data_IF_516788254453
#
_entry.id   IF_516788254453
#
_cell.length_a   1.000
_cell.length_b   1.000
_cell.length_c   1.000
_cell.angle_alpha   90.00
_cell.angle_beta   90.00
_cell.angle_gamma   90.00
#
_symmetry.space_group_name_H-M   'P 1'
#
loop_
_entity.id
_entity.type
_entity.pdbx_description
1 polymer ?
#
# COMPACT_ATOMS: atom_id res chain seq x y z
N UNK A 1 25.71 -52.70 8.86
CA UNK A 1 24.57 -51.93 7.33
C UNK A 1 24.38 -49.93 7.83
N UNK A 2 24.46 -49.23 7.30
CA UNK A 2 24.04 -47.53 7.28
C UNK A 2 22.96 -47.14 6.86
N UNK A 3 21.94 -46.78 7.38
CA UNK A 3 20.73 -46.19 6.74
C UNK A 3 20.95 -44.92 6.13
N UNK A 4 21.07 -44.27 4.94
CA UNK A 4 21.32 -43.40 4.20
C UNK A 4 19.74 -42.77 4.22
N UNK A 5 19.65 -41.90 5.61
CA UNK A 5 18.50 -40.89 5.01
C UNK A 5 18.33 -39.79 4.04
N UNK A 6 17.99 -39.85 2.98
CA UNK A 6 17.64 -39.07 1.63
C UNK A 6 16.98 -37.57 2.50
N UNK A 7 17.55 -36.49 2.15
CA UNK A 7 17.37 -35.16 2.40
C UNK A 7 16.27 -35.30 1.02
N UNK A 8 14.94 -35.62 1.00
CA UNK A 8 14.31 -34.88 0.15
C UNK A 8 13.83 -33.40 -0.13
N UNK A 9 14.70 -32.56 -0.97
CA UNK A 9 14.70 -31.49 -1.74
C UNK A 9 13.10 -31.34 -2.30
N UNK A 10 12.36 -30.51 -1.74
CA UNK A 10 11.35 -29.96 -1.87
C UNK A 10 11.53 -29.22 -3.26
N UNK A 11 10.86 -29.24 -4.51
CA UNK A 11 11.39 -28.34 -5.99
C UNK A 11 10.55 -27.06 -5.33
N UNK A 12 11.39 -25.72 -5.85
CA UNK A 12 10.57 -24.49 -5.48
C UNK A 12 9.48 -23.81 -6.04
N UNK A 13 9.25 -25.17 -7.36
CA UNK A 13 8.10 -24.40 -8.15
C UNK A 13 6.60 -24.97 -8.29
N UNK A 14 6.12 -25.58 -7.04
CA UNK A 14 5.15 -26.11 -6.99
C UNK A 14 3.97 -25.28 -6.14
N UNK A 15 3.97 -23.80 -5.93
CA UNK A 15 3.07 -23.12 -4.55
C UNK A 15 2.88 -21.75 -5.46
N UNK A 16 2.93 -21.46 -6.71
CA UNK A 16 2.70 -20.86 -7.38
C UNK A 16 1.59 -21.21 -8.69
N UNK A 17 0.12 -20.87 -8.56
CA UNK A 17 -0.71 -20.58 -9.36
C UNK A 17 -2.38 -21.02 -8.47
N UNK A 18 -2.76 -20.33 -8.03
CA UNK A 18 -4.63 -19.69 -8.02
C UNK A 18 -4.59 -18.29 -8.62
N UNK A 19 -5.07 -18.08 -9.91
CA UNK A 19 -5.26 -17.12 -10.64
C UNK A 19 -6.09 -15.97 -9.97
N UNK A 20 -4.36 -14.94 -9.60
CA UNK A 20 -4.99 -13.60 -9.35
C UNK A 20 -4.31 -12.60 -9.68
N UNK A 21 -3.91 -12.33 -11.13
CA UNK A 21 -2.69 -11.50 -11.75
C UNK A 21 -2.25 -10.66 -11.37
N UNK A 22 -1.94 -10.72 -9.91
CA UNK A 22 -0.99 -8.96 -9.73
C UNK A 22 0.40 -9.54 -10.62
N UNK A 23 0.61 -9.06 -11.68
CA UNK A 23 1.66 -8.75 -12.60
C UNK A 23 2.55 -7.35 -12.52
N UNK A 24 2.58 -6.66 -11.33
CA UNK A 24 3.21 -5.54 -10.56
C UNK A 24 4.15 -6.19 -9.98
N UNK A 25 5.63 -6.09 -10.93
CA UNK A 25 6.85 -6.08 -9.79
C UNK A 25 7.16 -4.75 -9.30
N UNK A 26 7.18 -4.52 -7.76
CA UNK A 26 7.56 -3.23 -7.37
C UNK A 26 8.99 -2.41 -8.18
N UNK A 27 8.80 -1.50 -8.15
CA UNK A 27 10.23 -0.59 -8.18
C UNK A 27 11.65 -1.04 -7.83
N UNK A 28 12.21 -1.27 -8.26
CA UNK A 28 13.48 -1.89 -7.66
C UNK A 28 13.99 -3.02 -6.63
N UNK A 29 12.63 -3.83 -7.20
CA UNK A 29 12.53 -5.01 -6.50
C UNK A 29 13.58 -6.01 -5.77
N UNK A 30 14.56 -6.24 -6.69
CA UNK A 30 15.71 -7.04 -6.64
C UNK A 30 16.42 -6.06 -5.75
N UNK A 31 17.15 -4.68 -6.18
CA UNK A 31 17.71 -3.84 -5.27
C UNK A 31 17.22 -3.61 -3.85
N UNK A 32 15.74 -3.62 -3.74
CA UNK A 32 15.33 -2.79 -2.29
C UNK A 32 15.83 -4.47 -1.67
N UNK A 33 15.43 -5.84 -2.10
CA UNK A 33 15.15 -7.12 -1.45
C UNK A 33 16.97 -7.29 -1.02
N UNK A 34 17.99 -6.91 -2.14
CA UNK A 34 19.23 -7.27 -1.90
C UNK A 34 19.60 -5.94 -0.87
N UNK A 35 19.58 -5.33 -0.65
CA UNK A 35 19.26 -4.11 0.33
C UNK A 35 19.42 -4.08 1.74
N UNK A 36 18.40 -5.10 1.88
CA UNK A 36 17.94 -5.66 3.17
C UNK A 36 18.92 -6.71 4.06
N UNK A 37 19.89 -7.10 3.14
CA UNK A 37 21.05 -8.06 3.45
C UNK A 37 20.48 -9.04 4.22
N UNK A 38 19.34 -9.50 4.44
CA UNK A 38 18.23 -10.52 4.72
C UNK A 38 19.23 -11.88 5.98
N UNK A 39 19.22 -11.86 7.12
CA UNK A 39 19.52 -12.82 7.52
C UNK A 39 18.59 -13.79 8.06
N UNK A 40 18.63 -14.86 7.37
CA UNK A 40 17.54 -16.32 7.46
C UNK A 40 17.06 -16.68 8.70
N UNK A 41 17.74 -15.91 9.88
CA UNK A 41 17.19 -16.02 11.64
C UNK A 41 16.54 -14.74 12.05
N UNK A 42 16.72 -13.63 10.97
CA UNK A 42 16.69 -12.11 11.42
C UNK A 42 14.90 -12.07 11.44
N UNK A 43 14.90 -10.57 12.06
CA UNK A 43 13.50 -10.09 12.38
C UNK A 43 13.08 -8.84 11.14
N UNK A 44 11.90 -9.32 10.79
CA UNK A 44 11.96 -8.07 9.58
C UNK A 44 10.51 -7.47 10.06
N UNK A 45 10.62 -6.24 9.33
CA UNK A 45 8.45 -5.33 9.24
C UNK A 45 9.31 -4.99 7.48
N UNK A 46 7.83 -5.72 7.32
CA UNK A 46 7.20 -4.57 5.69
C UNK A 46 6.42 -3.79 6.21
N UNK A 47 6.22 -2.50 6.14
CA UNK A 47 5.38 -1.67 7.07
C UNK A 47 4.90 -1.22 5.38
N UNK A 48 4.77 -1.68 4.24
CA UNK A 48 3.45 -1.51 3.28
C UNK A 48 3.49 -2.93 2.56
N UNK A 49 2.85 -3.46 3.11
CA UNK A 49 2.78 -5.05 2.05
C UNK A 49 2.14 -5.05 0.80
N UNK A 50 1.19 -4.65 1.00
CA UNK A 50 0.58 -4.29 -0.41
C UNK A 50 -0.36 -5.80 -0.67
N UNK A 51 0.52 -5.98 -2.25
CA UNK A 51 -0.34 -7.19 -2.48
C UNK A 51 0.66 -8.38 -1.60
N UNK A 52 1.58 -8.46 -1.26
CA UNK A 52 2.97 -9.24 -0.35
C UNK A 52 3.77 -9.18 -1.63
N UNK A 53 4.41 -8.80 -2.60
CA UNK A 53 5.28 -8.83 -3.17
C UNK A 53 6.98 -9.36 -2.72
N UNK A 54 7.09 -8.12 -1.71
CA UNK A 54 8.03 -7.81 -1.08
C UNK A 54 8.56 -8.59 0.14
N UNK A 55 7.41 -8.96 1.05
CA UNK A 55 7.21 -9.87 1.88
C UNK A 55 7.37 -10.97 1.82
N UNK A 56 6.57 -11.65 0.70
CA UNK A 56 7.12 -12.67 -0.29
C UNK A 56 8.26 -13.29 -0.28
N UNK A 57 9.33 -12.19 -1.01
CA UNK A 57 10.81 -12.22 -1.00
C UNK A 57 11.47 -12.22 0.25
N UNK A 58 10.76 -11.90 1.20
CA UNK A 58 11.64 -11.63 2.33
C UNK A 58 11.54 -12.68 3.12
N UNK A 59 10.26 -13.69 2.89
CA UNK A 59 9.77 -14.82 3.64
C UNK A 59 10.88 -16.19 3.13
N UNK A 60 10.47 -16.05 1.61
CA UNK A 60 11.72 -16.85 1.07
C UNK A 60 13.29 -17.39 1.32
N UNK A 61 13.76 -16.35 2.04
CA UNK A 61 15.21 -16.24 2.74
C UNK A 61 15.00 -16.22 4.03
N UNK A 62 13.81 -16.32 4.93
CA UNK A 62 13.77 -16.76 6.11
C UNK A 62 14.10 -18.19 6.40
N UNK A 63 14.94 -18.53 7.05
CA UNK A 63 14.44 -20.59 7.91
C UNK A 63 13.63 -19.91 9.26
N UNK A 64 14.48 -19.22 10.19
CA UNK A 64 13.55 -19.69 11.37
C UNK A 64 13.08 -18.28 12.28
N UNK A 65 13.86 -16.98 11.19
CA UNK A 65 13.37 -15.50 10.99
C UNK A 65 11.98 -15.50 11.26
N UNK A 66 11.50 -14.29 11.34
CA UNK A 66 10.46 -13.55 11.29
C UNK A 66 10.05 -12.58 10.12
N UNK A 67 8.88 -12.24 10.27
CA UNK A 67 8.36 -11.20 9.12
C UNK A 67 6.87 -10.15 9.68
N UNK A 68 6.67 -9.18 10.02
CA UNK A 68 5.69 -8.85 10.66
C UNK A 68 5.25 -7.94 9.13
N UNK A 69 3.74 -8.29 8.09
CA UNK A 69 4.07 -7.47 7.28
C UNK A 69 2.50 -6.71 7.42
N UNK A 70 2.45 -5.20 7.68
CA UNK A 70 1.70 -4.60 7.99
C UNK A 70 1.12 -3.77 7.03
N UNK A 71 -0.34 -3.55 6.70
CA UNK A 71 -0.93 -2.58 5.95
C UNK A 71 -2.09 -1.60 6.66
N UNK A 72 -2.25 -0.54 6.37
CA UNK A 72 -3.49 0.09 6.22
C UNK A 72 -4.95 -0.34 5.32
N UNK A 73 -4.54 -0.93 4.38
CA UNK A 73 -5.82 -1.57 3.43
C UNK A 73 -6.23 -2.72 3.96
N UNK A 74 -7.57 -3.04 3.81
CA UNK A 74 -8.22 -4.11 4.53
C UNK A 74 -7.97 -5.53 3.69
N UNK A 75 -8.15 -4.75 1.90
CA UNK A 75 -7.73 -5.51 0.94
C UNK A 75 -6.53 -6.20 0.62
N UNK A 76 -5.84 -5.42 0.82
CA UNK A 76 -4.08 -5.81 1.19
C UNK A 76 -3.66 -6.84 2.01
N UNK A 77 -4.66 -7.04 3.14
CA UNK A 77 -4.19 -7.45 4.10
C UNK A 77 -5.06 -9.02 4.19
N UNK A 78 -6.12 -8.51 3.23
CA UNK A 78 -6.68 -10.17 3.13
C UNK A 78 -5.61 -10.79 1.99
N UNK A 79 -5.22 -10.07 0.55
CA UNK A 79 -4.43 -10.79 -0.11
C UNK A 79 -3.21 -11.38 0.37
N UNK A 80 -2.48 -10.86 1.23
CA UNK A 80 -1.42 -11.02 2.37
C UNK A 80 -1.48 -12.37 2.73
N UNK A 81 -2.64 -12.23 3.93
CA UNK A 81 -2.88 -13.18 4.82
C UNK A 81 -3.25 -14.63 4.33
N UNK A 82 -3.96 -14.76 2.73
CA UNK A 82 -3.90 -15.58 2.05
C UNK A 82 -2.86 -16.11 1.52
N UNK A 83 -1.82 -15.68 0.76
CA UNK A 83 -0.64 -15.69 -0.08
C UNK A 83 0.28 -15.92 0.78
N UNK A 84 0.77 -14.92 2.28
CA UNK A 84 1.40 -15.90 2.97
C UNK A 84 1.14 -15.86 4.32
N UNK A 85 0.27 -16.01 4.88
CA UNK A 85 -0.18 -16.68 6.49
C UNK A 85 0.40 -18.07 6.70
N UNK A 86 0.27 -18.74 5.24
CA UNK A 86 1.32 -20.40 5.23
C UNK A 86 2.53 -20.04 5.70
N UNK A 87 3.58 -19.57 5.49
CA UNK A 87 4.94 -19.42 5.86
C UNK A 87 5.13 -19.56 7.08
N UNK A 88 6.14 -20.42 7.36
CA UNK A 88 6.37 -20.21 8.79
C UNK A 88 6.72 -19.04 9.27
N UNK A 89 7.28 -18.38 10.37
CA UNK A 89 7.62 -16.95 10.36
C UNK A 89 6.95 -15.43 10.25
N UNK A 90 5.37 -16.31 9.24
CA UNK A 90 4.50 -15.19 8.65
C UNK A 90 3.75 -14.48 10.10
N UNK A 91 4.02 -12.99 10.10
CA UNK A 91 3.19 -11.97 11.21
C UNK A 91 2.25 -11.31 10.51
N UNK A 92 1.01 -10.86 10.12
CA UNK A 92 -0.14 -10.34 9.16
C UNK A 92 -0.50 -9.12 10.11
N UNK A 93 -0.87 -8.23 10.49
CA UNK A 93 -1.49 -7.41 10.90
C UNK A 93 -1.88 -6.12 10.08
N UNK A 94 -3.27 -5.34 10.38
CA UNK A 94 -3.55 -4.47 10.02
C UNK A 94 -3.02 -3.51 10.72
N UNK A 95 -2.87 -2.22 9.79
CA UNK A 95 -2.09 -0.98 10.65
C UNK A 95 -1.70 -0.11 9.79
N UNK A 96 -1.08 1.37 10.32
CA UNK A 96 -0.30 2.30 10.23
C UNK A 96 0.95 1.74 10.27
N UNK A 97 2.00 2.18 9.04
CA UNK A 97 2.95 1.75 9.68
C UNK A 97 3.76 3.09 10.42
N UNK A 98 3.35 4.27 11.02
CA UNK A 98 3.37 5.12 11.64
C UNK A 98 2.99 4.56 13.17
N UNK A 99 2.66 3.15 13.53
CA UNK A 99 2.23 2.65 14.60
C UNK A 99 3.16 1.54 14.36
N UNK A 100 3.83 1.14 13.76
CA UNK A 100 4.75 0.01 13.72
C UNK A 100 5.60 -0.95 14.85
N UNK A 101 5.89 0.47 16.04
CA UNK A 101 6.81 -0.03 17.21
C UNK A 101 5.63 -0.91 18.01
N UNK A 102 4.12 0.19 18.30
CA UNK A 102 3.20 -0.91 18.94
C UNK A 102 2.70 -2.17 18.04
N UNK A 103 2.74 -1.99 17.26
CA UNK A 103 1.83 -3.60 16.25
C UNK A 103 2.66 -4.39 16.39
N UNK A 104 4.21 -3.99 16.28
CA UNK A 104 5.40 -5.01 16.58
C UNK A 104 5.51 -5.81 17.81
N UNK A 105 5.25 -4.94 18.71
CA UNK A 105 5.31 -5.03 20.16
C UNK A 105 4.28 -6.22 21.26
N UNK A 106 2.80 -5.76 20.18
CA UNK A 106 1.65 -6.53 20.61
C UNK A 106 1.78 -8.09 19.65
N UNK A 107 2.91 -8.38 18.74
CA UNK A 107 2.82 -9.27 18.26
C UNK A 107 4.63 -10.05 18.86
N UNK A 108 4.87 -9.61 20.05
CA UNK A 108 5.50 -9.85 20.64
C UNK A 108 7.46 -9.47 19.82
N UNK A 109 7.25 -8.90 19.11
CA UNK A 109 8.65 -8.43 18.23
C UNK A 109 9.18 -7.04 19.08
N UNK A 110 10.77 -7.64 19.46
CA UNK A 110 11.12 -6.13 20.34
C UNK A 110 12.37 -5.33 19.54
N UNK A 111 13.10 -6.67 18.50
CA UNK A 111 14.18 -6.06 18.12
C UNK A 111 14.09 -6.47 16.53
N UNK A 112 14.27 -5.33 15.49
CA UNK A 112 14.25 -5.42 14.44
C UNK A 112 15.27 -5.17 13.53
N UNK A 113 16.05 -6.43 12.61
CA UNK A 113 16.91 -6.45 11.95
C UNK A 113 17.03 -5.49 10.35
N UNK A 114 15.51 -5.32 9.94
CA UNK A 114 15.43 -4.57 9.10
C UNK A 114 13.81 -4.51 8.87
N UNK A 115 13.77 -3.12 8.42
CA UNK A 115 12.42 -2.35 7.89
C UNK A 115 12.31 -2.08 6.31
N UNK A 116 11.23 -2.69 6.05
CA UNK A 116 10.88 -2.08 4.44
C UNK A 116 9.99 -0.41 4.47
N UNK A 117 10.07 -0.15 3.45
CA UNK A 117 8.60 1.05 3.23
C UNK A 117 9.03 0.87 1.85
N UNK A 118 7.26 0.56 1.09
CA UNK A 118 7.38 1.26 -0.18
C UNK A 118 6.32 2.24 -0.10
N UNK A 119 6.61 3.30 0.07
CA UNK A 119 5.50 4.24 0.42
C UNK A 119 4.88 4.73 -1.05
N UNK A 120 3.39 4.63 -1.42
CA UNK A 120 2.58 5.03 -2.34
C UNK A 120 1.57 4.43 -2.59
N UNK A 121 0.51 4.63 -3.20
CA UNK A 121 -0.17 3.97 -3.70
C UNK A 121 -0.32 2.94 -4.35
N UNK A 122 -0.88 1.60 -4.35
CA UNK A 122 -0.82 0.16 -4.80
C UNK A 122 -1.30 0.20 -6.15
N UNK A 123 -0.78 -1.02 -7.35
CA UNK A 123 -1.57 -0.98 -8.20
C UNK A 123 -3.13 -1.07 -8.25
N UNK A 124 -3.04 -2.28 -7.23
CA UNK A 124 -4.16 -2.27 -6.92
C UNK A 124 -5.52 -1.26 -6.89
N UNK A 125 -5.31 -0.15 -6.12
CA UNK A 125 -5.79 1.16 -5.79
C UNK A 125 -5.64 2.01 -6.84
N UNK A 126 -4.80 1.91 -7.63
CA UNK A 126 -4.98 2.61 -9.28
C UNK A 126 -5.82 1.97 -10.36
N UNK A 127 -6.22 0.70 -9.89
CA UNK A 127 -6.73 -0.25 -11.01
C UNK A 127 -7.88 -0.39 -10.43
N UNK A 128 -8.43 -0.29 -9.54
CA UNK A 128 -9.44 -0.80 -9.07
C UNK A 128 -10.52 0.62 -8.84
N UNK A 129 -11.17 1.09 -10.02
CA UNK A 129 -11.93 2.44 -10.38
C UNK A 129 -13.03 2.80 -8.70
N UNK A 130 -13.68 1.94 -8.66
CA UNK A 130 -13.88 2.48 -6.92
C UNK A 130 -13.28 2.99 -5.92
N UNK A 131 -12.21 2.83 -6.15
CA UNK A 131 -11.50 3.15 -4.70
C UNK A 131 -10.82 4.77 -5.22
N UNK A 132 -10.96 5.06 -6.44
CA UNK A 132 -11.22 6.95 -6.54
C UNK A 132 -9.29 7.41 -6.53
N UNK A 133 -8.43 6.18 -6.53
CA UNK A 133 -7.29 6.79 -6.85
C UNK A 133 -6.67 7.52 -8.08
N UNK A 134 -7.73 7.21 -9.44
CA UNK A 134 -6.86 7.35 -11.26
C UNK A 134 -8.35 7.99 -11.56
N UNK A 135 -8.28 8.65 -12.56
CA UNK A 135 -9.03 9.38 -13.36
C UNK A 135 -9.28 8.58 -14.76
N UNK A 136 -8.81 7.41 -14.75
CA UNK A 136 -8.97 6.88 -15.77
C UNK A 136 -10.42 6.05 -15.97
N UNK A 137 -10.81 6.24 -14.98
CA UNK A 137 -12.10 6.40 -15.17
C UNK A 137 -12.93 6.88 -14.20
N UNK A 138 -14.66 7.26 -14.86
CA UNK A 138 -15.41 7.86 -13.55
C UNK A 138 -15.83 7.23 -12.61
N UNK A 139 -15.51 7.38 -11.33
CA UNK A 139 -15.59 6.37 -10.42
C UNK A 139 -15.80 7.35 -9.11
N UNK A 140 -16.43 6.99 -7.73
CA UNK A 140 -16.52 7.80 -6.61
C UNK A 140 -14.90 8.62 -6.32
N UNK A 141 -15.12 9.58 -5.79
CA UNK A 141 -14.05 10.19 -5.62
C UNK A 141 -13.94 9.90 -3.57
N UNK A 142 -13.23 8.75 -3.34
CA UNK A 142 -12.80 8.64 -2.42
C UNK A 142 -11.45 8.41 -1.38
N UNK A 143 -10.58 7.82 -2.18
CA UNK A 143 -8.91 7.79 -2.32
C UNK A 143 -8.63 7.19 -0.31
N UNK A 144 -9.71 6.79 -0.37
CA UNK A 144 -8.96 5.89 1.23
C UNK A 144 -8.22 4.64 1.08
N UNK A 145 -7.04 4.83 1.16
CA UNK A 145 -6.55 3.49 2.12
C UNK A 145 -7.27 2.08 2.26
N UNK A 146 -7.35 2.81 3.58
CA UNK A 146 -7.82 2.48 5.14
C UNK A 146 -9.63 2.04 4.45
N UNK A 147 -10.00 2.59 4.13
CA UNK A 147 -11.90 2.33 3.53
C UNK A 147 -12.61 3.63 4.26
N UNK A 148 -11.63 4.02 5.62
CA UNK A 148 -12.68 4.40 6.62
C UNK A 148 -12.00 5.58 7.24
N UNK A 149 -12.84 6.56 7.34
CA UNK A 149 -12.42 8.18 7.63
C UNK A 149 -12.84 9.11 7.01
N UNK A 150 -12.33 9.82 6.45
CA UNK A 150 -12.62 11.03 5.72
C UNK A 150 -12.25 10.92 4.29
N UNK A 151 -12.89 10.89 3.48
CA UNK A 151 -12.71 10.61 1.92
C UNK A 151 -12.27 12.08 1.38
N UNK A 152 -11.77 12.11 0.04
CA UNK A 152 -11.29 13.02 -1.16
C UNK A 152 -12.60 14.00 -1.25
N UNK A 153 -14.23 13.37 -1.43
CA UNK A 153 -15.15 13.90 -1.54
C UNK A 153 -15.61 14.78 -1.11
N UNK A 154 -15.44 14.44 0.44
CA UNK A 154 -15.50 15.35 2.02
C UNK A 154 -14.64 16.46 1.98
N UNK A 155 -13.20 16.08 1.65
CA UNK A 155 -12.29 17.17 1.73
C UNK A 155 -12.56 18.78 0.65
N UNK A 156 -13.11 17.80 -0.11
CA UNK A 156 -13.34 19.04 -1.37
C UNK A 156 -14.28 19.70 -1.32
N UNK A 157 -15.26 19.08 -0.62
CA UNK A 157 -16.73 19.38 -0.79
C UNK A 157 -17.01 20.26 0.35
N UNK A 158 -16.10 20.66 1.51
CA UNK A 158 -16.30 20.98 3.03
C UNK A 158 -15.14 21.45 3.65
N UNK A 159 -13.86 21.62 2.50
CA UNK A 159 -12.48 22.32 3.63
C UNK A 159 -12.72 23.76 3.10
N UNK A 160 -12.41 24.74 3.33
CA UNK A 160 -11.98 26.16 3.00
C UNK A 160 -10.88 26.35 1.59
N UNK A 161 -10.63 26.98 0.73
CA UNK A 161 -9.81 27.32 -0.24
C UNK A 161 -8.94 27.12 0.26
N UNK A 162 -8.66 27.36 1.38
CA UNK A 162 -7.01 28.34 2.18
C UNK A 162 -6.53 26.13 2.40
N UNK A 163 -7.56 25.71 2.97
CA UNK A 163 -6.89 24.52 3.60
C UNK A 163 -6.92 23.66 2.36
N UNK A 164 -7.86 23.70 1.36
CA UNK A 164 -7.26 22.74 0.13
C UNK A 164 -6.22 23.13 -0.73
N UNK A 165 -6.05 24.76 -1.06
CA UNK A 165 -4.64 24.67 -1.08
C UNK A 165 -3.31 24.67 -0.65
N UNK A 166 -3.42 24.46 0.78
CA UNK A 166 -2.44 24.64 1.33
C UNK A 166 -2.03 22.49 1.02
N UNK A 167 -3.26 21.60 1.06
CA UNK A 167 -3.29 20.64 1.06
C UNK A 167 -2.33 20.53 -0.76
N UNK A 168 -2.61 21.30 -1.77
CA UNK A 168 -2.59 20.79 -2.66
C UNK A 168 -1.33 21.32 -2.68
N UNK A 169 -0.76 22.39 -2.65
CA UNK A 169 0.37 22.70 -2.80
C UNK A 169 1.44 22.12 -1.64
N UNK A 170 1.27 21.89 -0.50
CA UNK A 170 2.27 20.77 0.50
C UNK A 170 2.40 19.65 -0.03
N UNK A 171 1.61 19.27 -0.75
CA UNK A 171 1.20 17.31 -0.58
C UNK A 171 1.13 16.85 -2.64
N UNK A 172 0.81 18.04 -2.88
CA UNK A 172 1.24 17.75 -4.54
C UNK A 172 2.34 18.91 -5.31
N UNK A 173 2.71 19.59 -4.51
CA UNK A 173 4.05 20.56 -4.89
C UNK A 173 3.45 21.33 -6.56
N UNK A 174 1.81 21.17 -6.27
CA UNK A 174 1.38 22.23 -7.78
C UNK A 174 1.37 23.36 -7.41
N UNK A 175 2.19 24.91 -8.35
CA UNK A 175 2.43 25.99 -8.10
C UNK A 175 0.55 26.93 -8.32
N UNK A 176 -0.17 26.28 -9.17
CA UNK A 176 -1.63 26.63 -8.97
C UNK A 176 -2.51 25.94 -8.30
N UNK A 177 -1.69 25.17 -7.04
CA UNK A 177 -2.81 25.58 -5.82
C UNK A 177 -3.71 26.17 -5.58
N UNK A 178 -3.57 27.63 -5.07
CA UNK A 178 -4.48 28.65 -4.69
C UNK A 178 -6.00 28.34 -6.13
N UNK A 179 -5.14 28.53 -7.21
CA UNK A 179 -6.44 28.64 -8.47
C UNK A 179 -7.23 27.26 -8.51
N UNK A 180 -6.45 25.96 -7.86
CA UNK A 180 -7.46 25.20 -8.10
C UNK A 180 -8.43 25.20 -7.06
N UNK A 181 -7.98 25.11 -6.16
CA UNK A 181 -8.78 24.98 -4.63
C UNK A 181 -9.83 26.23 -4.76
N UNK A 182 -9.86 27.46 -5.49
CA UNK A 182 -11.05 28.40 -5.24
C UNK A 182 -11.53 27.76 -6.61
N UNK A 183 -11.19 27.35 -7.95
CA UNK A 183 -12.07 26.59 -8.71
C UNK A 183 -12.71 25.73 -8.33
N UNK A 184 -12.12 24.80 -7.31
CA UNK A 184 -13.07 23.88 -6.15
C UNK A 184 -13.94 24.49 -5.53
N UNK A 185 -13.91 25.06 -4.94
CA UNK A 185 -15.30 26.03 -3.60
C UNK A 185 -16.07 26.56 -5.06
N UNK A 186 -15.54 27.14 -6.01
CA UNK A 186 -16.69 27.86 -7.09
C UNK A 186 -17.94 26.59 -7.62
N UNK A 187 -17.09 25.61 -8.03
CA UNK A 187 -17.75 24.40 -8.74
C UNK A 187 -18.72 23.77 -7.65
N UNK A 188 -18.47 23.24 -6.23
CA UNK A 188 -19.22 23.03 -5.46
C UNK A 188 -20.36 23.74 -5.05
N UNK A 189 -20.26 25.13 -5.45
CA UNK A 189 -21.35 25.44 -4.64
C UNK A 189 -22.63 25.13 -5.88
N UNK A 190 -22.06 25.07 -7.22
CA UNK A 190 -23.24 24.61 -7.96
C UNK A 190 -23.58 23.19 -7.95
N UNK A 191 -23.01 22.16 -7.42
CA UNK A 191 -23.22 21.08 -7.20
C UNK A 191 -22.05 20.10 -6.31
N UNK A 192 -22.67 19.40 -5.80
CA UNK A 192 -21.25 18.42 -4.99
C UNK A 192 -20.31 18.34 -5.79
N UNK A 193 -18.94 18.47 -5.80
CA UNK A 193 -18.07 17.04 -6.73
C UNK A 193 -17.80 15.91 -6.19
N UNK A 194 -18.47 14.78 -6.74
CA UNK A 194 -18.61 13.40 -5.93
C UNK A 194 -17.76 12.50 -6.75
N UNK A 195 -17.38 12.66 -8.02
CA UNK A 195 -16.29 11.95 -9.16
C UNK A 195 -15.21 12.54 -9.15
N UNK A 196 -14.43 11.26 -9.73
CA UNK A 196 -12.76 11.50 -9.83
C UNK A 196 -12.81 12.30 -11.04
N UNK A 197 -13.33 12.17 -12.56
CA UNK A 197 -13.52 13.03 -13.33
C UNK A 197 -14.38 14.77 -13.19
N UNK A 198 -14.70 14.75 -12.22
CA UNK A 198 -15.29 16.03 -12.00
C UNK A 198 -14.28 16.74 -11.29
N UNK A 199 -13.86 16.42 -10.05
CA UNK A 199 -12.69 16.89 -9.81
C UNK A 199 -11.30 17.01 -11.05
N UNK A 200 -11.48 16.40 -11.27
CA UNK A 200 -10.11 16.01 -13.06
C UNK A 200 -10.12 17.56 -13.73
N UNK A 201 -11.62 17.16 -13.94
CA UNK A 201 -11.83 18.85 -15.07
C UNK A 201 -11.74 19.96 -14.64
N UNK A 202 -12.51 20.04 -13.17
CA UNK A 202 -11.62 21.28 -12.27
C UNK A 202 -10.28 21.82 -13.04
N UNK A 203 -9.03 21.34 -12.59
CA UNK A 203 -7.67 20.99 -12.93
C UNK A 203 -7.41 21.64 -14.42
N UNK A 204 -8.12 20.69 -15.12
CA UNK A 204 -7.76 20.87 -16.75
C UNK A 204 -8.46 22.19 -16.98
N UNK A 205 -9.73 23.08 -16.66
CA UNK A 205 -10.29 23.99 -17.17
C UNK A 205 -9.25 25.42 -16.57
N UNK A 206 -8.60 25.12 -15.36
CA UNK A 206 -8.09 26.53 -15.36
C UNK A 206 -6.75 26.64 -15.65
N UNK A 207 -6.66 26.76 -17.15
CA UNK A 207 -4.95 26.32 -17.45
C UNK A 207 -4.41 27.76 -17.34
N UNK A 208 -3.12 27.52 -17.08
CA UNK A 208 -1.76 28.09 -16.42
C UNK A 208 -1.70 29.64 -17.63
#
# INVERSE_FOLDING_TARGET
MRSVCRNASVPPDKYIMSEIHFEHKPVLFKETIESLNIDPEGTYIDGTAGGGGHSGAILQRLTTGTLLSIDRDPDAIAVVKERLGKYPGSVVAMGNFCDMDKIALEHGIVNVDGVLLDIGVSSYQLDTAERGFSYHADAPLDMRMSQSGTSAADLVNTLSWQELAEIIGRYGEDKSAVRIAKGIVKAREEKPIETTLELSLIHISEPT
#
